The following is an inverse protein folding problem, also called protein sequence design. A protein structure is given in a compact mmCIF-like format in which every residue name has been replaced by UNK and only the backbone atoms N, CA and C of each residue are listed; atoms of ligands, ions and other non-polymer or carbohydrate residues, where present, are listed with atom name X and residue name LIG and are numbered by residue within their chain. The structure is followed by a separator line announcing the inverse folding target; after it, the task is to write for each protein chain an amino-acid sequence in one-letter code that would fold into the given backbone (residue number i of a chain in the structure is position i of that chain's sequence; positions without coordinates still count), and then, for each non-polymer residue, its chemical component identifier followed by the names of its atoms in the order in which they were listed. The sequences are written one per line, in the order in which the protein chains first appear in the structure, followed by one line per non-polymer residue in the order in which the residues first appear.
data_IF_007906322285
#
_entry.id   IF_007906322285
#
_cell.length_a   1.000
_cell.length_b   1.000
_cell.length_c   1.000
_cell.angle_alpha   90.00
_cell.angle_beta   90.00
_cell.angle_gamma   90.00
#
_symmetry.space_group_name_H-M   'P 1'
#
loop_
_entity.id
_entity.type
_entity.pdbx_description
1 polymer ?
#
# COMPACT_ATOMS: atom_id res chain seq x y z
N UNK A 1 22.96 7.40 3.15
CA UNK A 1 21.94 7.33 2.79
C UNK A 1 21.51 5.68 2.36
N UNK A 2 19.86 5.63 2.77
CA UNK A 2 19.66 4.38 2.87
C UNK A 2 18.83 4.01 1.60
N UNK A 3 19.77 3.22 1.01
CA UNK A 3 19.29 3.34 -0.63
C UNK A 3 18.16 1.88 -1.30
N UNK A 4 17.11 1.65 0.12
CA UNK A 4 16.38 0.87 0.20
C UNK A 4 14.79 1.34 -0.50
N UNK A 5 13.69 0.20 -0.87
CA UNK A 5 12.74 0.70 -1.16
C UNK A 5 11.79 1.23 -0.27
N UNK A 6 11.59 2.37 -0.68
CA UNK A 6 10.56 3.52 0.50
C UNK A 6 9.20 3.40 0.94
N UNK A 7 8.30 3.05 -0.52
CA UNK A 7 6.96 2.77 -0.62
C UNK A 7 6.60 1.91 -2.18
N UNK A 8 5.59 1.09 -1.95
CA UNK A 8 4.86 0.63 -3.51
C UNK A 8 3.67 1.98 -3.73
N UNK A 9 3.39 1.99 -4.87
CA UNK A 9 2.04 2.40 -4.74
C UNK A 9 1.04 1.31 -5.28
N UNK A 10 -0.06 1.01 -5.23
CA UNK A 10 -0.95 -0.16 -5.85
C UNK A 10 -2.29 0.77 -6.27
N UNK A 11 -2.49 0.64 -7.23
CA UNK A 11 -4.43 1.08 -7.94
C UNK A 11 -4.92 0.01 -7.22
N UNK A 12 -6.27 0.51 -6.39
CA UNK A 12 -7.75 -0.14 -5.97
C UNK A 12 -8.84 0.18 -6.68
N UNK A 13 -9.78 -0.55 -6.89
CA UNK A 13 -11.38 -0.17 -7.00
C UNK A 13 -12.07 0.35 -5.44
N UNK A 14 -11.27 -0.20 -4.73
CA UNK A 14 -12.14 0.24 -3.27
C UNK A 14 -11.00 0.19 -2.42
N UNK A 15 -10.89 1.45 -1.75
CA UNK A 15 -9.74 1.73 -1.03
C UNK A 15 -9.93 1.23 0.61
N UNK A 16 -11.26 1.39 0.91
CA UNK A 16 -11.60 0.66 2.21
C UNK A 16 -11.53 -0.56 2.53
N UNK A 17 -11.97 -1.41 1.61
CA UNK A 17 -11.84 -2.89 1.26
C UNK A 17 -10.18 -3.20 1.39
N UNK A 18 -9.55 -2.72 0.14
CA UNK A 18 -7.77 -2.70 0.48
C UNK A 18 -7.31 -2.54 1.99
N UNK A 19 -7.56 -1.29 2.54
CA UNK A 19 -6.85 -1.30 3.86
C UNK A 19 -7.56 -2.42 4.86
N UNK A 20 -8.70 -2.79 5.08
CA UNK A 20 -9.31 -4.02 5.83
C UNK A 20 -8.57 -5.08 5.02
N UNK A 21 -8.30 -5.24 4.24
CA UNK A 21 -7.27 -6.58 3.83
C UNK A 21 -5.85 -6.03 4.48
N UNK A 22 -4.79 -5.63 4.17
CA UNK A 22 -4.14 -5.31 4.78
C UNK A 22 -3.46 -5.22 6.24
N UNK A 23 -4.29 -4.16 6.66
CA UNK A 23 -4.44 -4.25 8.64
C UNK A 23 -4.69 -5.30 9.07
N UNK A 24 -5.74 -6.25 8.27
CA UNK A 24 -6.00 -7.77 9.00
C UNK A 24 -4.52 -8.66 8.88
N UNK A 25 -4.05 -8.95 7.65
CA UNK A 25 -3.73 -10.14 7.44
C UNK A 25 -2.45 -9.82 7.10
N UNK A 26 -1.66 -8.63 7.10
CA UNK A 26 -0.08 -8.49 7.35
C UNK A 26 0.21 -7.60 7.91
N UNK A 27 -0.26 -6.80 9.30
CA UNK A 27 0.08 -6.24 10.32
C UNK A 27 0.70 -4.97 10.11
N UNK A 28 0.02 -4.50 8.87
CA UNK A 28 -0.04 -3.35 8.08
C UNK A 28 -0.64 -1.84 9.63
N UNK A 29 -0.02 -0.84 9.42
CA UNK A 29 -1.34 -0.17 10.13
C UNK A 29 -1.56 1.20 8.88
N UNK A 30 -2.56 2.02 9.04
CA UNK A 30 -2.90 2.85 8.34
C UNK A 30 -2.32 4.38 9.12
N UNK A 31 -1.51 5.06 8.14
CA UNK A 31 -0.55 6.40 8.62
C UNK A 31 -1.36 7.43 8.04
N UNK A 32 -1.27 8.78 8.59
CA UNK A 32 -1.84 10.18 8.23
C UNK A 32 -1.09 10.24 6.51
N UNK A 33 -1.86 10.77 5.57
CA UNK A 33 -1.62 11.17 4.30
C UNK A 33 -1.24 12.35 4.54
N UNK A 34 -0.33 13.27 3.78
CA UNK A 34 -0.20 14.78 3.99
C UNK A 34 -0.72 15.48 2.79
N UNK A 35 -1.95 14.70 1.95
CA UNK A 35 -2.89 15.68 1.24
C UNK A 35 -4.08 14.50 1.45
N UNK A 36 -5.38 15.40 0.90
CA UNK A 36 -6.42 15.10 0.77
C UNK A 36 -7.30 14.36 -0.50
N UNK A 37 -5.84 13.62 -1.61
CA UNK A 37 -6.12 12.88 -2.51
C UNK A 37 -7.00 11.56 -1.98
N UNK A 38 -8.06 10.68 -2.61
CA UNK A 38 -8.42 9.51 -2.01
C UNK A 38 -7.82 8.32 -2.61
N UNK A 39 -7.50 7.59 -1.52
CA UNK A 39 -6.80 6.62 -1.00
C UNK A 39 -6.12 6.46 0.77
N UNK A 40 -5.16 5.60 0.79
CA UNK A 40 -4.85 5.51 2.22
C UNK A 40 -2.70 4.98 2.12
N UNK A 41 -2.58 5.42 3.22
CA UNK A 41 -1.01 5.16 3.07
C UNK A 41 -0.89 4.16 4.47
N UNK A 42 0.05 2.46 3.92
CA UNK A 42 0.04 2.25 5.14
C UNK A 42 1.14 2.19 5.36
N UNK A 43 1.94 1.66 6.29
CA UNK A 43 3.16 1.40 7.04
C UNK A 43 3.38 -0.13 7.45
N UNK A 44 4.48 -0.68 7.51
CA UNK A 44 4.81 -2.30 7.61
C UNK A 44 5.63 -1.82 9.11
N UNK A 45 5.79 -2.66 9.78
CA UNK A 45 6.79 -2.30 11.12
C UNK A 45 8.44 -2.12 10.69
N UNK A 46 9.04 -2.37 9.53
CA UNK A 46 10.52 -2.00 8.99
C UNK A 46 10.23 -0.67 8.41
N UNK A 47 8.93 0.20 8.62
CA UNK A 47 8.89 1.47 7.97
C UNK A 47 8.82 1.45 6.24
N UNK A 48 9.21 0.21 5.79
CA UNK A 48 8.05 0.57 4.34
C UNK A 48 6.77 0.90 4.43
N UNK A 49 6.29 1.31 3.50
CA UNK A 49 4.98 1.39 2.93
C UNK A 49 4.24 1.26 1.89
N UNK A 50 2.85 0.68 2.00
CA UNK A 50 1.99 0.59 0.54
C UNK A 50 1.07 1.93 0.67
N UNK A 51 1.25 2.36 -0.93
CA UNK A 51 0.28 3.92 -0.96
C UNK A 51 -1.00 3.33 -2.12
N UNK A 52 -1.87 2.91 -1.24
CA UNK A 52 -2.96 2.44 -1.69
C UNK A 52 -4.04 3.75 -2.78
N UNK A 53 -4.32 3.77 -4.29
CA UNK A 53 -4.63 4.94 -4.86
C UNK A 53 -5.65 4.84 -5.43
N UNK A 54 -7.65 5.33 -5.51
CA UNK A 54 -8.42 4.73 -6.10
C UNK A 54 -8.40 5.27 -7.29
N UNK A 55 -7.79 4.22 -8.07
CA UNK A 55 -7.83 4.23 -9.73
C UNK A 55 -8.22 2.95 -10.49
N UNK A 56 -7.82 3.05 -11.71
CA UNK A 56 -7.74 1.68 -12.99
C UNK A 56 -6.78 0.63 -12.08
N UNK A 57 -6.80 -0.02 -12.26
CA UNK A 57 -6.29 -1.28 -11.72
C UNK A 57 -5.36 -2.03 -13.08
N UNK A 58 -4.23 -1.98 -13.57
CA UNK A 58 -3.74 -1.72 -14.60
C UNK A 58 -4.12 -3.71 -14.93
N UNK A 59 -3.86 -3.90 -16.20
CA UNK A 59 -3.70 -5.60 -16.87
C UNK A 59 -2.63 -6.23 -16.01
N UNK A 60 -3.28 -7.58 -15.66
CA UNK A 60 -2.24 -8.24 -14.35
C UNK A 60 -1.48 -9.24 -16.34
N UNK A 61 -0.18 -8.63 -15.71
CA UNK A 61 0.97 -9.00 -16.83
C UNK A 61 1.91 -10.09 -15.43
N UNK A 62 1.55 -10.45 -14.63
CA UNK A 62 2.18 -11.11 -13.94
C UNK A 62 2.88 -10.46 -12.38
N UNK A 63 2.38 -8.75 -12.36
CA UNK A 63 2.71 -7.98 -11.29
C UNK A 63 2.70 -8.71 -10.19
N UNK A 64 3.88 -8.69 -9.32
CA UNK A 64 3.25 -9.14 -7.77
C UNK A 64 4.20 -8.06 -6.87
N UNK A 65 3.71 -8.17 -5.08
CA UNK A 65 4.87 -7.84 -4.08
C UNK A 65 4.92 -9.13 -3.39
N UNK A 66 6.15 -8.88 -3.28
CA UNK A 66 6.33 -10.37 -2.30
C UNK A 66 6.74 -9.32 -0.78
N UNK A 67 6.61 -10.10 0.13
CA UNK A 67 6.92 -9.66 1.38
C UNK A 67 7.69 -10.41 2.04
N UNK A 68 8.84 -9.96 2.47
CA UNK A 68 9.61 -10.56 3.76
C UNK A 68 9.20 -10.60 4.95
N UNK A 69 9.07 -12.16 5.93
CA UNK A 69 8.70 -12.46 6.68
C UNK A 69 9.69 -12.99 7.06
#
# INVERSE_FOLDING_TARGET
MNSGLHHVALNVTNVKIAVDFYLKYFAFEEVPKPNDRAGAWLQAVDGSQIHLRKAEVPEDNGQHLALLV
#
